data_IF_246805500430
#
_entry.id   IF_246805500430
#
_cell.length_a   1.000
_cell.length_b   1.000
_cell.length_c   1.000
_cell.angle_alpha   90.00
_cell.angle_beta   90.00
_cell.angle_gamma   90.00
#
_symmetry.space_group_name_H-M   'P 1'
#
loop_
_entity.id
_entity.type
_entity.pdbx_description
1 polymer ?
#
# COMPACT_ATOMS: atom_id res chain seq x y z
N UNK A 1 -22.60 -41.65 12.86
CA UNK A 1 -21.74 -42.08 13.64
C UNK A 1 -20.65 -41.72 12.60
N UNK A 2 -19.66 -41.10 12.65
CA UNK A 2 -18.48 -40.91 12.01
C UNK A 2 -17.23 -41.97 13.02
N UNK A 3 -16.79 -42.65 11.92
CA UNK A 3 -15.33 -42.15 11.96
C UNK A 3 -14.87 -42.92 10.40
N UNK A 4 -14.06 -41.67 10.00
CA UNK A 4 -12.58 -41.34 10.09
C UNK A 4 -11.47 -42.07 10.51
N UNK A 5 -10.34 -41.65 9.82
CA UNK A 5 -8.97 -42.67 9.46
C UNK A 5 -7.93 -43.57 8.65
N UNK A 6 -7.59 -42.48 8.08
CA UNK A 6 -6.17 -42.32 7.94
C UNK A 6 -5.29 -43.54 7.22
N UNK A 7 -4.54 -43.65 6.71
CA UNK A 7 -3.23 -44.17 6.10
C UNK A 7 -2.16 -43.79 5.48
N UNK A 8 -1.12 -43.37 5.72
CA UNK A 8 0.26 -42.33 5.11
C UNK A 8 1.64 -43.22 4.36
N UNK A 9 1.43 -42.07 3.81
CA UNK A 9 3.16 -42.08 3.14
C UNK A 9 3.97 -43.73 2.42
N UNK A 10 4.41 -42.86 1.26
CA UNK A 10 5.78 -43.82 1.08
C UNK A 10 5.46 -44.56 -0.67
N UNK A 11 6.41 -43.81 -1.41
CA UNK A 11 6.13 -44.67 -3.04
C UNK A 11 5.63 -44.52 -4.21
N UNK A 12 5.44 -43.75 -4.85
CA UNK A 12 5.41 -44.24 -6.08
C UNK A 12 5.93 -43.42 -7.41
N UNK A 13 6.94 -43.90 -8.10
CA UNK A 13 7.86 -44.46 -9.01
C UNK A 13 6.64 -44.17 -10.09
N UNK A 14 5.82 -44.05 -11.34
CA UNK A 14 5.24 -44.05 -12.30
C UNK A 14 6.19 -44.28 -13.26
N UNK A 15 6.52 -45.13 -14.11
CA UNK A 15 7.26 -45.07 -15.47
C UNK A 15 6.60 -44.52 -16.88
N UNK A 16 7.46 -43.59 -17.12
CA UNK A 16 7.08 -43.27 -18.41
C UNK A 16 6.63 -44.02 -19.71
N UNK A 17 6.04 -44.32 -20.14
CA UNK A 17 5.38 -44.70 -21.52
C UNK A 17 5.05 -43.53 -22.57
N UNK A 18 5.60 -43.86 -23.32
CA UNK A 18 5.84 -43.04 -24.59
C UNK A 18 5.02 -43.31 -25.78
N UNK A 19 3.75 -42.95 -26.43
CA UNK A 19 3.67 -42.65 -27.45
C UNK A 19 2.51 -41.47 -27.85
N UNK A 20 3.38 -40.27 -28.21
CA UNK A 20 2.87 -39.52 -29.42
C UNK A 20 0.99 -38.66 -29.76
N UNK A 21 1.67 -37.32 -29.65
CA UNK A 21 1.13 -36.00 -30.28
C UNK A 21 -0.46 -35.55 -30.04
N UNK A 22 -0.30 -34.63 -29.65
CA UNK A 22 -1.77 -33.56 -29.29
C UNK A 22 -0.94 -32.78 -28.63
N UNK A 23 -0.69 -31.48 -29.09
CA UNK A 23 -0.16 -29.92 -28.74
C UNK A 23 -1.38 -29.35 -28.79
N UNK A 24 -2.05 -28.98 -27.41
CA UNK A 24 -3.34 -27.84 -27.20
C UNK A 24 -2.67 -27.31 -26.05
N UNK A 25 -1.54 -26.34 -26.05
CA UNK A 25 -0.71 -25.41 -24.55
C UNK A 25 -2.45 -24.60 -24.35
N UNK A 26 -3.30 -24.62 -23.91
CA UNK A 26 -3.72 -23.72 -23.27
C UNK A 26 -3.25 -23.36 -22.10
N UNK A 27 -2.48 -21.95 -22.40
CA UNK A 27 -1.79 -21.17 -21.19
C UNK A 27 -3.12 -20.95 -20.35
N UNK A 28 -3.67 -21.41 -19.68
CA UNK A 28 -4.72 -21.27 -18.47
C UNK A 28 -3.67 -19.90 -17.83
N UNK A 29 -3.08 -18.26 -18.06
CA UNK A 29 -2.52 -17.48 -17.02
C UNK A 29 -3.93 -17.42 -15.59
N UNK A 30 -3.58 -18.26 -14.51
CA UNK A 30 -4.13 -17.80 -13.55
C UNK A 30 -3.41 -16.81 -12.71
N UNK A 31 -3.88 -15.74 -13.03
CA UNK A 31 -3.31 -14.40 -12.11
C UNK A 31 -3.88 -15.02 -10.68
N UNK A 32 -3.64 -15.93 -9.95
CA UNK A 32 -3.70 -15.25 -8.67
C UNK A 32 -3.50 -14.16 -8.28
N UNK A 33 -4.68 -13.82 -6.92
CA UNK A 33 -4.08 -12.62 -6.20
C UNK A 33 -2.79 -12.81 -6.03
N UNK A 34 -1.91 -11.89 -5.98
CA UNK A 34 -0.82 -11.91 -5.05
C UNK A 34 -0.69 -11.85 -3.98
N UNK A 35 -0.10 -13.46 -3.22
CA UNK A 35 -0.39 -13.12 -2.00
C UNK A 35 -0.08 -12.15 -1.14
N UNK A 36 -0.86 -11.40 -0.60
CA UNK A 36 -0.23 -10.15 0.90
C UNK A 36 0.73 -11.49 1.23
N UNK A 37 2.59 -10.94 0.68
CA UNK A 37 3.56 -11.09 1.41
C UNK A 37 3.43 -10.95 3.39
N UNK A 38 2.86 -11.76 4.21
CA UNK A 38 2.96 -11.58 5.14
C UNK A 38 4.29 -11.08 5.74
N UNK A 39 4.98 -9.80 5.82
CA UNK A 39 6.11 -9.87 6.51
C UNK A 39 6.07 -10.04 7.90
N UNK A 40 7.25 -10.64 7.87
CA UNK A 40 7.49 -10.85 9.87
C UNK A 40 7.21 -9.43 10.49
N UNK A 41 6.98 -10.20 11.59
CA UNK A 41 6.42 -8.58 12.10
C UNK A 41 7.74 -7.82 12.87
N UNK A 42 7.12 -6.49 12.81
CA UNK A 42 8.41 -5.16 12.98
C UNK A 42 8.80 -5.84 14.27
N UNK A 43 9.25 -6.71 15.15
CA UNK A 43 9.35 -6.78 16.30
C UNK A 43 10.80 -6.16 15.78
N UNK A 44 11.29 -5.55 16.91
CA UNK A 44 12.56 -4.75 17.22
C UNK A 44 12.65 -4.66 19.28
N UNK A 45 13.63 -4.80 19.71
CA UNK A 45 14.37 -3.97 20.75
C UNK A 45 14.65 -2.75 20.65
N UNK A 46 15.25 -2.41 19.12
CA UNK A 46 15.33 -1.06 19.27
C UNK A 46 14.17 -0.04 19.01
N UNK A 47 13.81 0.89 20.06
CA UNK A 47 12.81 1.70 20.14
C UNK A 47 13.16 3.12 20.13
N UNK A 48 12.84 3.44 18.68
CA UNK A 48 12.95 5.24 17.84
C UNK A 48 12.04 6.14 18.64
N UNK A 49 10.61 5.50 18.25
CA UNK A 49 9.36 6.36 17.95
C UNK A 49 9.40 6.61 19.57
N UNK A 50 9.98 7.54 20.28
CA UNK A 50 9.82 7.34 22.08
C UNK A 50 9.18 8.85 21.87
N UNK A 51 9.50 9.39 21.01
CA UNK A 51 8.99 10.60 21.36
C UNK A 51 7.53 11.12 20.59
N UNK A 52 7.15 10.45 19.71
CA UNK A 52 5.53 10.59 18.77
C UNK A 52 5.71 9.22 18.26
N UNK A 53 4.03 8.93 18.01
CA UNK A 53 3.88 7.65 17.56
C UNK A 53 3.09 8.26 16.34
N UNK A 54 3.09 7.32 15.05
CA UNK A 54 2.49 7.62 14.37
C UNK A 54 0.65 7.79 14.51
N UNK A 55 0.14 8.80 13.70
CA UNK A 55 -1.36 9.37 14.20
C UNK A 55 -1.01 10.52 15.19
N UNK A 56 0.01 10.42 16.08
CA UNK A 56 -0.10 11.63 16.89
C UNK A 56 -0.31 12.88 16.40
N UNK A 57 -1.18 13.94 16.87
CA UNK A 57 -1.52 15.59 16.41
C UNK A 57 -0.36 15.94 16.84
N UNK A 58 -0.13 17.43 16.22
CA UNK A 58 1.09 17.97 16.55
C UNK A 58 1.45 18.91 18.05
N UNK A 59 0.10 18.68 18.59
CA UNK A 59 -0.08 19.44 20.19
C UNK A 59 0.61 18.48 20.73
N UNK A 60 0.20 16.77 20.58
CA UNK A 60 1.34 15.91 21.33
C UNK A 60 2.53 15.80 20.94
N UNK A 61 2.84 15.69 20.19
CA UNK A 61 4.42 16.40 19.62
C UNK A 61 5.71 16.85 20.64
N UNK A 62 4.47 18.50 20.36
CA UNK A 62 4.91 19.77 20.77
C UNK A 62 4.69 19.68 22.56
N UNK A 63 4.18 18.63 22.98
CA UNK A 63 4.34 18.48 24.61
C UNK A 63 5.10 17.46 25.11
N UNK A 64 5.52 16.81 23.99
CA UNK A 64 6.57 15.37 24.64
C UNK A 64 7.84 16.09 24.61
N UNK A 65 8.11 17.28 24.26
CA UNK A 65 9.24 17.92 23.91
C UNK A 65 9.45 19.17 24.41
N UNK A 66 9.59 19.49 25.60
CA UNK A 66 9.19 20.54 26.25
C UNK A 66 10.82 20.95 26.86
N UNK A 67 11.43 20.12 26.54
CA UNK A 67 12.94 20.42 26.96
C UNK A 67 14.13 20.35 26.12
N UNK A 68 13.75 20.10 24.83
CA UNK A 68 14.47 19.62 23.69
C UNK A 68 14.11 20.71 22.62
N UNK A 69 15.65 21.23 21.93
CA UNK A 69 15.57 22.52 20.79
C UNK A 69 15.06 21.50 19.24
N UNK A 70 13.34 22.17 19.10
CA UNK A 70 12.83 21.65 17.96
C UNK A 70 13.11 22.27 16.70
N UNK A 71 13.70 21.61 15.62
CA UNK A 71 14.14 23.08 14.94
C UNK A 71 12.45 22.63 13.47
N UNK A 72 11.78 23.65 13.37
CA UNK A 72 10.56 23.29 12.51
C UNK A 72 11.01 23.88 11.23
N UNK A 73 10.42 22.80 9.99
CA UNK A 73 10.69 23.45 8.75
C UNK A 73 9.08 23.00 7.68
N UNK A 74 8.89 23.62 6.23
CA UNK A 74 8.06 23.27 5.79
C UNK A 74 8.49 22.23 4.89
N UNK A 75 7.56 21.00 4.59
CA UNK A 75 7.84 19.16 3.77
C UNK A 75 6.24 19.59 3.41
N UNK A 76 6.71 20.35 2.38
CA UNK A 76 5.46 20.47 1.31
C UNK A 76 4.49 21.17 1.73
N UNK A 77 3.09 20.63 1.92
CA UNK A 77 2.34 21.03 2.24
C UNK A 77 1.95 21.11 3.81
N UNK A 78 3.16 20.09 4.51
CA UNK A 78 2.81 19.97 6.19
C UNK A 78 4.46 20.70 6.61
N UNK A 79 4.79 19.81 7.86
CA UNK A 79 5.93 20.44 8.82
C UNK A 79 6.56 19.17 8.98
N UNK A 80 8.44 19.60 9.09
CA UNK A 80 8.80 18.23 9.47
C UNK A 80 9.62 19.40 10.69
N UNK A 81 9.79 18.42 11.66
CA UNK A 81 10.56 18.37 13.13
C UNK A 81 11.36 18.00 12.87
N UNK A 82 12.96 18.87 13.20
CA UNK A 82 14.13 17.80 13.48
C UNK A 82 15.05 18.31 14.61
N UNK A 83 15.36 16.97 15.28
CA UNK A 83 15.97 17.25 16.80
C UNK A 83 17.10 16.56 16.40
N UNK A 84 18.09 17.12 16.95
CA UNK A 84 19.78 16.82 16.82
C UNK A 84 20.12 15.63 17.68
N UNK A 85 21.38 15.50 16.77
CA UNK A 85 21.52 14.12 17.48
C UNK A 85 22.17 14.45 19.26
N UNK A 86 22.59 15.13 18.88
CA UNK A 86 23.13 15.48 20.76
C UNK A 86 21.61 15.68 21.28
N UNK A 87 20.58 16.32 20.85
CA UNK A 87 19.60 16.40 22.05
C UNK A 87 18.76 14.98 21.92
N UNK A 88 18.57 13.87 21.08
CA UNK A 88 18.20 13.02 20.75
C UNK A 88 19.03 11.96 21.85
N UNK A 89 17.80 11.31 22.20
CA UNK A 89 17.68 9.82 23.33
C UNK A 89 18.38 8.66 22.53
N UNK A 90 18.32 8.73 21.15
CA UNK A 90 18.71 7.58 20.20
C UNK A 90 19.84 8.29 19.62
N UNK A 91 20.54 9.45 20.01
CA UNK A 91 21.70 9.67 19.37
C UNK A 91 21.76 9.82 17.93
N UNK A 92 20.73 9.70 17.30
CA UNK A 92 20.41 10.23 15.97
C UNK A 92 20.20 11.26 15.33
N UNK A 93 20.22 11.54 14.24
CA UNK A 93 19.29 12.89 13.32
C UNK A 93 18.25 12.56 13.43
N UNK A 94 17.54 12.58 14.24
CA UNK A 94 15.83 12.40 14.30
C UNK A 94 14.77 13.77 13.23
N UNK A 95 13.74 13.07 12.71
CA UNK A 95 12.82 13.66 11.42
C UNK A 95 11.69 13.43 11.80
N UNK A 96 10.64 14.57 12.37
CA UNK A 96 9.28 13.60 12.18
C UNK A 96 8.56 14.46 11.32
N UNK A 97 7.64 13.49 10.72
CA UNK A 97 6.93 14.50 9.02
C UNK A 97 5.01 14.30 9.72
N UNK A 98 5.11 15.85 9.73
CA UNK A 98 3.28 16.06 9.83
C UNK A 98 2.58 16.25 8.52
N UNK A 99 1.59 15.89 8.58
CA UNK A 99 0.78 16.11 7.09
C UNK A 99 0.19 17.77 6.93
N UNK A 100 -0.27 18.32 6.77
CA UNK A 100 -1.57 19.56 6.04
C UNK A 100 -2.12 19.98 7.43
N UNK A 101 -2.75 18.59 8.22
CA UNK A 101 -3.88 18.28 9.04
C UNK A 101 -3.18 18.62 10.39
N UNK A 102 -1.68 18.19 10.38
CA UNK A 102 -0.85 18.51 11.88
C UNK A 102 -0.94 16.67 12.41
N UNK A 103 -0.81 16.37 11.89
CA UNK A 103 -0.81 14.59 11.88
C UNK A 103 0.51 13.97 11.69
N UNK A 104 1.00 12.97 12.29
CA UNK A 104 2.22 12.47 12.49
C UNK A 104 2.11 11.37 11.16
N UNK A 105 2.62 11.56 10.18
CA UNK A 105 2.52 10.26 9.23
C UNK A 105 3.70 9.63 9.20
N UNK A 106 4.84 9.80 9.37
CA UNK A 106 6.17 9.31 9.68
C UNK A 106 7.15 10.23 9.85
N UNK A 107 8.32 9.43 10.49
CA UNK A 107 9.78 9.60 11.18
C UNK A 107 11.02 9.27 10.53
N UNK A 108 12.01 9.44 10.49
CA UNK A 108 13.02 9.25 9.79
C UNK A 108 14.37 9.54 10.43
N UNK A 109 15.07 8.29 10.99
CA UNK A 109 16.20 8.52 12.23
C UNK A 109 17.39 8.47 11.47
N UNK A 110 18.65 9.20 11.08
CA UNK A 110 19.93 9.30 10.11
C UNK A 110 21.13 9.02 12.04
N UNK A 111 21.52 8.01 11.20
CA UNK A 111 22.89 7.47 12.20
C UNK A 111 24.57 7.98 11.12
N UNK A 112 24.54 9.29 11.19
CA UNK A 112 25.97 9.25 10.35
C UNK A 112 27.25 8.93 10.89
N UNK A 113 27.19 7.85 12.00
CA UNK A 113 28.16 7.52 12.68
C UNK A 113 27.93 5.80 12.40
N UNK A 114 26.68 5.08 12.36
CA UNK A 114 26.22 3.87 12.05
C UNK A 114 26.10 3.39 13.44
N UNK A 115 24.92 3.21 13.53
CA UNK A 115 24.32 2.37 14.98
C UNK A 115 24.92 0.88 15.05
N UNK A 116 25.82 0.08 15.75
CA UNK A 116 25.75 -0.51 15.75
C UNK A 116 24.85 -1.98 16.24
N UNK A 117 23.99 -2.71 15.47
CA UNK A 117 23.39 -3.82 15.97
C UNK A 117 23.59 -4.81 16.83
N UNK A 118 24.89 -5.01 17.14
CA UNK A 118 24.98 -6.07 17.89
C UNK A 118 24.02 -6.28 19.01
N UNK A 119 24.00 -4.82 20.29
CA UNK A 119 23.23 -4.89 21.00
C UNK A 119 21.36 -5.36 21.07
N UNK A 120 21.36 -5.18 20.07
CA UNK A 120 19.89 -5.76 19.08
C UNK A 120 19.62 -6.58 18.78
N UNK A 121 19.72 -7.94 19.57
CA UNK A 121 19.62 -9.54 18.73
C UNK A 121 18.19 -9.52 18.34
N UNK A 122 16.97 -8.68 18.86
CA UNK A 122 15.33 -8.90 18.39
C UNK A 122 15.64 -8.38 16.83
N UNK A 123 16.01 -7.41 16.68
CA UNK A 123 15.73 -6.40 15.58
C UNK A 123 16.82 -7.38 14.33
N UNK A 124 17.98 -7.39 15.03
CA UNK A 124 18.75 -8.84 14.07
C UNK A 124 18.38 -10.17 13.28
N UNK A 125 17.36 -10.73 14.58
CA UNK A 125 16.95 -11.68 13.86
C UNK A 125 15.71 -11.21 13.10
N UNK A 126 15.29 -10.28 13.41
CA UNK A 126 13.78 -9.70 12.61
C UNK A 126 14.35 -9.35 11.16
N UNK A 127 15.72 -9.10 10.65
CA UNK A 127 16.39 -8.40 9.30
C UNK A 127 16.81 -10.14 8.83
N UNK A 128 17.45 -10.63 9.43
CA UNK A 128 17.80 -11.97 9.11
C UNK A 128 16.80 -13.02 8.62
N UNK A 129 14.92 -12.58 8.85
CA UNK A 129 14.36 -13.07 8.31
C UNK A 129 13.80 -12.83 7.18
N UNK A 130 14.26 -10.96 6.63
CA UNK A 130 13.61 -10.83 5.46
C UNK A 130 14.72 -10.84 4.41
N UNK A 131 13.50 -10.78 3.30
CA UNK A 131 14.63 -10.78 2.13
C UNK A 131 14.83 -9.33 1.94
N UNK A 132 15.96 -8.90 1.59
CA UNK A 132 15.90 -7.16 0.89
C UNK A 132 15.69 -6.89 -0.30
N UNK A 133 14.73 -5.26 0.35
CA UNK A 133 13.98 -4.81 -0.80
C UNK A 133 14.76 -4.42 -1.71
N UNK A 134 16.26 -3.57 -1.45
CA UNK A 134 16.97 -3.31 -2.06
C UNK A 134 18.35 -3.70 -1.66
N UNK A 135 19.59 -4.23 -2.27
CA UNK A 135 20.43 -4.33 -2.24
C UNK A 135 21.60 -3.50 -3.08
N UNK A 136 22.58 -2.83 -2.59
CA UNK A 136 23.80 -1.91 -3.66
C UNK A 136 24.72 -2.08 -2.45
N UNK A 137 25.68 -2.06 -3.30
CA UNK A 137 27.37 -2.09 -3.30
C UNK A 137 27.77 -0.64 -3.62
N UNK A 138 28.43 -0.40 -1.96
CA UNK A 138 29.43 0.65 -2.37
C UNK A 138 30.24 0.49 -2.59
N UNK A 139 30.91 0.93 -3.98
CA UNK A 139 31.76 1.06 -5.32
C UNK A 139 33.01 2.15 -3.89
N UNK A 140 33.47 1.35 -2.99
CA UNK A 140 34.68 2.52 -2.46
C UNK A 140 35.65 1.99 -2.80
N UNK A 141 36.89 3.04 -3.36
CA UNK A 141 38.06 2.88 -3.74
C UNK A 141 39.17 2.46 -2.32
N UNK A 142 39.53 0.96 -2.38
CA UNK A 142 40.08 0.69 -1.27
C UNK A 142 40.79 1.12 -0.75
N UNK A 143 40.85 1.17 0.72
CA UNK A 143 41.82 1.36 1.86
C UNK A 143 42.60 -0.32 2.15
N UNK A 144 43.83 0.25 1.84
CA UNK A 144 44.40 -1.26 2.06
C UNK A 144 44.70 -1.53 3.22
N UNK A 145 43.80 -2.82 3.40
CA UNK A 145 43.66 -3.73 4.43
C UNK A 145 42.51 -4.03 4.90
N UNK A 146 41.70 -3.84 4.32
CA UNK A 146 39.99 -4.21 4.48
C UNK A 146 39.63 -4.62 2.91
N UNK A 147 39.24 -6.12 2.73
CA UNK A 147 38.69 -6.73 1.78
C UNK A 147 37.61 -7.21 2.33
N UNK A 148 36.46 -6.53 2.16
CA UNK A 148 35.04 -6.76 2.55
C UNK A 148 34.10 -5.38 1.54
N UNK A 149 33.48 -5.25 0.32
CA UNK A 149 32.78 -4.30 -0.04
C UNK A 149 31.93 -4.28 0.95
N UNK A 150 31.73 -3.25 1.76
CA UNK A 150 30.41 -2.87 2.67
C UNK A 150 29.17 -2.63 1.57
N UNK A 151 28.54 -3.85 2.03
CA UNK A 151 27.15 -4.19 0.74
C UNK A 151 26.00 -3.50 1.99
N UNK A 152 25.46 -2.27 1.54
CA UNK A 152 24.42 -2.06 2.05
C UNK A 152 22.87 -2.25 1.56
N UNK A 153 22.11 -2.69 2.70
CA UNK A 153 20.75 -3.54 2.28
C UNK A 153 19.75 -2.96 3.01
N UNK A 154 18.48 -2.23 2.09
CA UNK A 154 17.23 -1.90 2.38
C UNK A 154 16.06 -3.02 2.35
N UNK A 155 15.90 -3.08 4.32
CA UNK A 155 15.14 -4.14 4.82
C UNK A 155 13.58 -3.43 4.88
N UNK A 156 12.46 -4.35 4.83
CA UNK A 156 11.33 -3.47 5.05
C UNK A 156 10.35 -4.22 5.68
N UNK A 157 9.77 -3.95 6.53
CA UNK A 157 8.56 -4.48 7.32
C UNK A 157 7.73 -3.59 7.96
N UNK A 158 6.65 -4.32 8.93
CA UNK A 158 5.15 -3.51 8.83
C UNK A 158 4.24 -4.01 9.35
N UNK A 159 3.38 -3.79 9.61
CA UNK A 159 1.87 -3.50 9.70
C UNK A 159 0.80 -3.65 9.21
N UNK A 160 -0.75 -3.76 9.19
CA UNK A 160 -1.37 -3.67 8.21
C UNK A 160 -1.70 -1.75 8.01
N UNK A 161 -1.20 -1.16 8.33
CA UNK A 161 -1.27 0.25 8.30
C UNK A 161 -0.04 1.38 7.85
N UNK A 162 1.14 0.43 8.33
CA UNK A 162 2.46 1.83 8.39
C UNK A 162 3.54 0.23 7.70
N UNK A 163 4.44 0.81 7.58
CA UNK A 163 5.81 0.45 6.76
C UNK A 163 6.77 1.38 7.41
N UNK A 164 7.67 -0.22 7.80
CA UNK A 164 8.87 0.55 8.36
C UNK A 164 10.43 -0.57 7.59
N UNK A 165 11.12 0.45 7.69
CA UNK A 165 11.81 0.50 6.60
C UNK A 165 13.72 0.93 6.92
N UNK A 166 14.63 -0.11 7.00
CA UNK A 166 15.61 -0.23 7.77
C UNK A 166 16.95 -0.08 6.73
N UNK A 167 18.11 1.08 6.24
CA UNK A 167 19.16 0.24 5.54
C UNK A 167 20.13 0.15 6.54
N UNK A 168 21.15 -0.97 6.38
CA UNK A 168 21.67 -1.61 7.00
C UNK A 168 23.02 -1.52 6.20
N UNK A 169 24.44 -2.09 6.93
CA UNK A 169 25.28 -1.89 5.90
C UNK A 169 26.22 -3.06 6.66
N UNK A 170 26.95 -3.56 6.15
CA UNK A 170 28.00 -4.53 6.48
C UNK A 170 27.27 -6.18 6.49
N UNK A 171 28.06 -7.28 6.82
CA UNK A 171 27.43 -8.73 7.19
C UNK A 171 27.61 -8.96 8.48
N UNK A 172 27.00 -9.97 9.14
CA UNK A 172 26.99 -11.20 9.97
C UNK A 172 26.47 -10.09 11.16
N UNK A 173 27.90 -10.13 12.50
CA UNK A 173 27.55 -10.08 13.86
C UNK A 173 27.87 -8.11 13.65
N UNK A 174 28.63 -7.41 12.49
CA UNK A 174 29.31 -6.34 12.35
C UNK A 174 27.66 -5.29 11.89
N UNK A 175 26.73 -5.71 11.72
CA UNK A 175 25.78 -5.03 10.79
C UNK A 175 25.53 -3.73 11.71
N UNK A 176 25.68 -2.60 11.10
CA UNK A 176 25.39 -1.28 11.54
C UNK A 176 24.00 -0.61 10.61
N UNK A 177 23.31 0.14 11.26
CA UNK A 177 22.15 0.64 10.86
C UNK A 177 22.35 2.44 10.85
N UNK A 178 22.11 2.34 9.27
CA UNK A 178 22.38 4.40 8.71
C UNK A 178 21.14 4.42 9.02
N UNK A 179 20.21 4.02 8.50
CA UNK A 179 19.13 5.45 8.30
C UNK A 179 17.73 3.54 8.82
N UNK A 180 16.74 4.72 9.56
CA UNK A 180 15.56 3.78 9.81
C UNK A 180 14.18 4.96 9.19
N UNK A 181 13.21 4.41 8.92
CA UNK A 181 12.00 5.14 8.40
C UNK A 181 10.74 4.12 9.40
N UNK A 182 9.87 4.86 9.84
CA UNK A 182 8.25 4.67 10.20
C UNK A 182 7.73 5.26 9.74
N UNK A 183 6.54 4.99 9.06
CA UNK A 183 5.74 5.33 8.01
C UNK A 183 4.35 5.18 8.02
N UNK A 184 3.28 5.94 7.77
CA UNK A 184 1.66 5.32 7.89
C UNK A 184 1.79 4.82 5.89
N UNK A 185 1.39 3.55 5.41
CA UNK A 185 1.32 2.88 4.52
C UNK A 185 1.62 4.07 2.80
N UNK A 186 0.27 5.03 2.93
CA UNK A 186 -0.01 5.67 1.50
C UNK A 186 1.66 6.71 1.77
N UNK A 187 2.30 7.38 3.18
CA UNK A 187 3.48 7.76 3.02
C UNK A 187 4.72 7.16 2.94
N UNK A 188 4.86 6.14 2.76
CA UNK A 188 6.36 5.31 2.42
C UNK A 188 6.66 5.46 1.80
N UNK A 189 6.43 5.68 0.25
CA UNK A 189 6.93 5.97 -0.70
C UNK A 189 7.89 7.67 -0.80
N UNK A 190 6.43 8.26 0.32
CA UNK A 190 7.64 9.68 0.52
C UNK A 190 8.46 10.03 1.28
N UNK A 191 8.80 8.94 2.60
CA UNK A 191 9.20 8.86 3.24
C UNK A 191 10.27 7.83 3.34
N UNK A 192 10.74 7.23 2.00
CA UNK A 192 11.70 6.03 2.39
C UNK A 192 13.12 6.76 2.27
N UNK A 193 13.86 6.04 3.33
CA UNK A 193 15.20 6.38 3.64
C UNK A 193 16.32 6.22 2.03
N UNK A 194 15.91 5.52 1.49
CA UNK A 194 16.48 5.62 0.15
C UNK A 194 16.51 6.67 -0.79
N UNK A 195 15.52 7.28 -0.51
CA UNK A 195 15.13 8.93 -1.16
C UNK A 195 16.55 9.99 -0.73
N UNK A 196 17.17 10.11 -1.99
CA UNK A 196 18.10 11.22 -2.03
C UNK A 196 18.13 12.78 -0.89
N UNK A 197 17.11 12.74 -0.58
CA UNK A 197 16.95 14.03 0.59
C UNK A 197 17.00 13.58 2.10
N UNK A 198 17.05 12.08 2.16
CA UNK A 198 17.93 11.38 3.79
C UNK A 198 18.96 10.67 3.62
N UNK A 199 19.48 10.47 2.68
CA UNK A 199 20.56 9.61 1.99
C UNK A 199 22.05 10.88 2.38
N UNK A 200 21.64 12.01 1.94
CA UNK A 200 22.58 13.13 2.28
C UNK A 200 22.85 13.40 3.42
N UNK A 201 21.71 13.01 4.41
CA UNK A 201 22.07 13.24 5.53
C UNK A 201 23.30 12.38 6.09
N UNK A 202 23.16 11.52 6.08
CA UNK A 202 24.43 10.13 6.35
C UNK A 202 25.60 10.00 5.33
N UNK A 203 25.46 10.77 4.20
CA UNK A 203 26.83 10.97 3.06
C UNK A 203 28.08 12.26 4.18
N UNK A 204 28.21 12.10 5.01
CA UNK A 204 29.77 13.06 5.48
C UNK A 204 30.68 12.30 4.81
N UNK A 205 31.39 13.21 4.21
CA UNK A 205 32.78 13.42 3.26
C UNK A 205 33.16 13.70 1.86
N UNK A 206 34.04 14.44 1.84
CA UNK A 206 34.46 14.78 0.29
C UNK A 206 34.45 13.59 -0.91
N UNK A 207 33.51 13.09 -1.33
CA UNK A 207 33.17 12.19 -2.20
C UNK A 207 31.85 11.71 -2.73
N UNK A 208 31.01 11.81 -1.80
CA UNK A 208 29.47 11.19 -2.12
C UNK A 208 28.93 12.42 -3.05
N UNK A 209 29.37 11.27 -4.50
CA UNK A 209 28.27 11.39 -5.88
C UNK A 209 27.17 11.98 -5.47
N UNK A 210 26.19 12.99 -5.18
CA UNK A 210 25.06 12.99 -4.92
C UNK A 210 24.13 12.44 -6.07
N UNK A 211 24.05 11.24 -6.29
CA UNK A 211 23.37 10.37 -7.79
C UNK A 211 22.54 8.71 -6.92
N UNK A 212 23.04 8.77 -5.78
CA UNK A 212 22.76 7.65 -4.58
C UNK A 212 21.48 7.89 -4.16
N UNK A 213 20.36 7.54 -4.57
CA UNK A 213 18.71 7.29 -3.70
C UNK A 213 17.75 8.04 -5.25
N UNK A 214 16.74 7.12 -5.00
CA UNK A 214 15.51 7.44 -5.44
C UNK A 214 15.06 8.64 -5.05
N UNK A 215 14.97 9.17 -6.88
CA UNK A 215 14.12 10.61 -7.02
C UNK A 215 12.78 10.09 -7.85
N UNK A 216 11.84 10.90 -6.72
CA UNK A 216 10.60 10.49 -7.73
C UNK A 216 9.90 11.31 -8.94
N UNK A 217 9.39 10.75 -10.21
CA UNK A 217 9.52 11.43 -11.26
C UNK A 217 8.18 12.03 -11.17
N UNK A 218 7.00 11.99 -9.95
CA UNK A 218 5.81 12.65 -9.86
C UNK A 218 6.31 13.82 -9.04
N UNK A 219 5.07 14.73 -9.39
CA UNK A 219 5.22 15.97 -8.51
C UNK A 219 4.74 15.67 -7.01
N UNK A 220 6.34 16.33 -5.99
CA UNK A 220 6.05 15.94 -4.88
C UNK A 220 4.36 16.19 -3.86
N UNK A 221 4.24 17.39 -4.67
CA UNK A 221 2.81 17.76 -3.52
C UNK A 221 1.49 17.09 -4.06
N UNK A 222 1.87 16.59 -5.26
CA UNK A 222 0.24 15.77 -5.70
C UNK A 222 0.44 14.35 -5.25
N UNK A 223 1.66 14.04 -4.88
CA UNK A 223 2.02 12.42 -4.36
C UNK A 223 1.25 12.74 -2.48
N UNK A 224 1.92 13.67 -2.11
CA UNK A 224 1.63 14.10 -0.99
C UNK A 224 0.15 14.04 -0.25
N UNK A 225 -0.10 15.28 -1.34
CA UNK A 225 -1.91 15.01 -1.18
C UNK A 225 -2.84 13.88 -1.70
N UNK A 226 -1.94 12.82 -2.31
CA UNK A 226 -2.77 11.90 -2.62
C UNK A 226 -2.63 11.15 -1.49
N UNK A 227 -1.35 10.97 -1.03
CA UNK A 227 -1.00 10.07 0.23
C UNK A 227 -2.02 10.71 1.53
N UNK A 228 -2.17 11.78 1.81
CA UNK A 228 -3.07 12.72 2.44
C UNK A 228 -4.72 11.81 2.78
N UNK A 229 -5.02 11.79 1.05
CA UNK A 229 -6.63 11.40 0.79
C UNK A 229 -6.58 10.09 0.83
N UNK A 230 -5.34 9.11 0.94
CA UNK A 230 -5.48 7.69 0.93
C UNK A 230 -5.63 7.74 3.00
N UNK A 231 -4.91 8.05 3.33
CA UNK A 231 -5.00 8.16 4.61
C UNK A 231 -6.41 8.31 5.32
N UNK A 232 -6.65 9.51 4.84
CA UNK A 232 -8.45 9.73 5.46
C UNK A 232 -9.25 8.75 4.87
N UNK A 233 -9.09 8.31 3.64
CA UNK A 233 -10.15 7.18 3.32
C UNK A 233 -10.28 6.10 3.51
N UNK A 234 -8.87 5.57 3.98
CA UNK A 234 -8.70 4.33 4.39
C UNK A 234 -8.27 4.26 6.10
N UNK A 235 -9.04 5.05 6.82
CA UNK A 235 -8.74 5.60 8.04
C UNK A 235 -7.70 4.29 8.73
N UNK A 236 -6.14 5.26 8.16
CA UNK A 236 -5.05 4.51 8.25
C UNK A 236 -4.81 4.78 9.97
N UNK A 237 -5.36 6.18 10.55
CA UNK A 237 -5.57 6.51 12.04
C UNK A 237 -6.80 6.50 12.79
N UNK A 238 -7.37 7.59 12.42
CA UNK A 238 -8.70 7.78 12.90
C UNK A 238 -10.40 7.23 11.94
N UNK A 239 -11.20 7.52 12.57
CA UNK A 239 -12.35 6.71 11.47
C UNK A 239 -12.71 7.65 10.66
N UNK A 240 -12.88 6.66 8.69
CA UNK A 240 -12.56 7.55 7.62
C UNK A 240 -13.40 8.66 7.32
N UNK A 241 -12.52 9.64 6.57
CA UNK A 241 -12.96 10.98 6.68
C UNK A 241 -13.16 11.31 5.01
N UNK A 242 -13.89 10.93 4.54
CA UNK A 242 -14.24 10.92 3.06
C UNK A 242 -14.65 12.37 2.08
N UNK A 243 -15.11 13.56 3.55
CA UNK A 243 -14.57 15.03 3.13
C UNK A 243 -13.30 15.44 2.99
N UNK A 244 -12.36 15.20 3.64
CA UNK A 244 -11.48 15.38 3.84
C UNK A 244 -9.98 14.71 2.59
N UNK A 245 -11.06 13.22 2.33
CA UNK A 245 -10.09 12.63 1.25
C UNK A 245 -10.04 13.35 0.03
N UNK A 246 -11.79 13.68 -0.20
CA UNK A 246 -12.53 14.03 -1.51
C UNK A 246 -11.05 15.67 -1.83
N UNK A 247 -11.49 16.35 -0.70
CA UNK A 247 -10.18 17.37 -0.62
C UNK A 247 -8.84 17.40 -1.15
N UNK A 248 -8.18 16.16 -0.67
CA UNK A 248 -6.68 15.66 -0.63
C UNK A 248 -6.57 15.69 -1.96
N UNK A 249 -7.60 15.06 -2.52
CA UNK A 249 -7.58 14.16 -3.98
C UNK A 249 -7.42 15.17 -4.89
N UNK A 250 -8.52 15.99 -4.80
CA UNK A 250 -8.71 17.59 -5.57
C UNK A 250 -7.79 18.23 -5.90
N UNK A 251 -6.73 18.58 -4.35
CA UNK A 251 -5.71 18.98 -4.26
C UNK A 251 -4.11 18.39 -4.77
N UNK A 252 -4.63 16.70 -5.27
CA UNK A 252 -3.60 16.30 -5.83
C UNK A 252 -3.70 16.41 -7.01
N UNK A 253 -4.88 16.24 -7.45
CA UNK A 253 -4.82 16.88 -9.24
C UNK A 253 -4.64 18.14 -9.33
N UNK A 254 -4.76 19.28 -8.82
CA UNK A 254 -4.86 20.76 -8.93
C UNK A 254 -2.95 20.49 -9.20
N UNK A 255 -2.49 20.20 -8.21
CA UNK A 255 -0.73 19.92 -8.43
C UNK A 255 -0.31 19.35 -9.03
N UNK A 256 -0.84 18.40 -10.16
CA UNK A 256 -0.76 17.15 -11.73
C UNK A 256 0.29 16.63 -11.19
N UNK A 257 -0.23 15.58 -11.68
CA UNK A 257 0.00 14.19 -12.27
C UNK A 257 1.26 14.57 -13.68
N UNK A 258 2.66 13.67 -13.60
CA UNK A 258 3.13 13.41 -14.30
C UNK A 258 2.99 12.26 -15.78
N UNK A 259 2.40 11.55 -14.41
CA UNK A 259 1.67 10.40 -15.07
C UNK A 259 0.44 10.03 -15.45
N UNK A 260 -0.24 9.76 -16.62
CA UNK A 260 -1.63 9.43 -16.65
C UNK A 260 -2.20 8.15 -15.93
N UNK A 261 -1.43 7.28 -15.55
CA UNK A 261 -1.81 6.42 -14.40
C UNK A 261 -2.01 6.92 -13.01
N UNK A 262 -1.13 8.06 -12.63
CA UNK A 262 -2.01 8.32 -11.27
C UNK A 262 -2.91 9.68 -11.46
N UNK A 263 -2.85 10.11 -12.63
CA UNK A 263 -4.17 11.60 -13.00
C UNK A 263 -5.61 10.49 -13.15
N UNK A 264 -5.70 9.16 -13.80
CA UNK A 264 -6.63 8.20 -13.74
C UNK A 264 -7.01 8.26 -12.03
N UNK A 265 -5.64 7.19 -11.66
CA UNK A 265 -6.42 6.48 -10.20
C UNK A 265 -6.89 7.90 -9.10
N UNK A 266 -6.10 9.27 -9.21
CA UNK A 266 -6.60 9.91 -8.45
C UNK A 266 -8.09 10.64 -8.63
N UNK A 267 -8.18 10.82 -9.97
CA UNK A 267 -9.84 11.00 -10.43
C UNK A 267 -10.59 9.82 -10.06
N UNK A 268 -10.25 8.51 -10.05
CA UNK A 268 -11.45 7.48 -9.13
C UNK A 268 -11.30 7.54 -7.93
N UNK A 269 -9.92 7.79 -7.24
CA UNK A 269 -10.51 7.92 -5.62
C UNK A 269 -11.17 9.14 -5.36
N UNK A 270 -11.03 10.32 -6.20
CA UNK A 270 -12.07 11.23 -5.93
C UNK A 270 -13.74 11.29 -6.20
N UNK A 271 -13.52 10.25 -7.34
CA UNK A 271 -15.09 9.83 -7.83
C UNK A 271 -15.27 9.00 -6.03
N UNK A 272 -14.78 8.05 -5.60
CA UNK A 272 -14.98 7.47 -4.51
C UNK A 272 -15.62 7.93 -3.51
N UNK A 273 -14.88 9.04 -2.81
CA UNK A 273 -14.89 9.51 -1.84
C UNK A 273 -16.11 10.66 -2.19
N UNK A 274 -16.30 11.47 -3.25
CA UNK A 274 -17.05 12.15 -3.69
C UNK A 274 -18.85 11.37 -3.30
N UNK A 275 -18.59 10.10 -3.98
CA UNK A 275 -19.73 9.04 -3.78
C UNK A 275 -20.26 9.11 -2.22
N UNK A 276 -19.39 8.45 -1.33
CA UNK A 276 -19.48 8.55 0.06
C UNK A 276 -19.93 9.47 0.93
N UNK A 277 -19.73 11.04 0.04
CA UNK A 277 -20.12 12.32 0.85
C UNK A 277 -21.45 12.42 0.35
N UNK A 278 -21.70 11.85 -0.85
CA UNK A 278 -23.52 11.82 -1.12
C UNK A 278 -23.13 13.25 -2.39
N UNK A 279 -22.08 13.70 -2.47
CA UNK A 279 -21.97 14.48 -4.12
C UNK A 279 -21.92 13.20 -5.41
N UNK A 280 -23.27 13.07 -5.48
CA UNK A 280 -22.94 11.65 -6.25
C UNK A 280 -22.81 12.37 -8.06
N UNK A 281 -23.27 13.22 -8.45
CA UNK A 281 -23.47 14.06 -9.91
C UNK A 281 -21.74 14.10 -10.18
N UNK A 282 -21.12 15.02 -8.87
CA UNK A 282 -19.63 14.97 -8.83
C UNK A 282 -19.01 13.70 -9.13
N UNK A 283 -19.18 12.63 -8.28
CA UNK A 283 -18.72 11.48 -8.61
C UNK A 283 -18.74 11.09 -9.81
N UNK A 284 -19.76 11.04 -10.31
CA UNK A 284 -19.82 10.19 -11.47
C UNK A 284 -18.78 11.12 -13.03
N UNK A 285 -18.92 12.39 -12.79
CA UNK A 285 -17.92 13.23 -13.69
C UNK A 285 -16.05 12.88 -12.96
N UNK A 286 -16.22 13.11 -12.00
CA UNK A 286 -14.62 12.38 -11.84
C UNK A 286 -14.68 11.07 -11.93
N UNK A 287 -15.06 9.52 -12.20
CA UNK A 287 -14.95 8.65 -12.18
C UNK A 287 -15.18 8.68 -14.10
N UNK A 288 -15.78 9.70 -14.66
CA UNK A 288 -15.75 9.64 -16.37
C UNK A 288 -14.38 10.19 -16.69
N UNK A 289 -13.98 11.20 -16.22
CA UNK A 289 -12.64 11.68 -16.09
C UNK A 289 -11.51 10.66 -16.48
N UNK A 290 -11.33 9.50 -14.88
CA UNK A 290 -10.42 8.84 -14.84
C UNK A 290 -10.87 7.69 -16.54
N UNK A 291 -12.23 7.60 -16.77
CA UNK A 291 -11.94 6.57 -17.92
C UNK A 291 -11.26 7.35 -19.02
N UNK A 292 -11.84 8.67 -18.91
CA UNK A 292 -11.28 8.99 -20.33
C UNK A 292 -9.64 9.57 -20.35
N UNK A 293 -9.09 9.25 -19.39
CA UNK A 293 -8.00 9.61 -19.26
C UNK A 293 -7.28 7.70 -20.25
N UNK A 294 -8.11 6.47 -18.79
CA UNK A 294 -7.31 5.23 -18.70
C UNK A 294 -9.09 4.71 -19.24
N UNK A 295 -9.37 4.00 -20.31
CA UNK A 295 -10.73 3.25 -20.37
C UNK A 295 -9.81 2.04 -19.84
N UNK A 296 -11.41 1.27 -19.81
CA UNK A 296 -11.12 -0.26 -19.68
C UNK A 296 -10.76 -0.49 -18.30
N UNK A 297 -10.90 -0.07 -17.32
CA UNK A 297 -10.41 -0.32 -16.35
C UNK A 297 -11.79 -1.14 -15.40
N UNK A 298 -12.01 -2.15 -15.10
CA UNK A 298 -13.05 -2.79 -14.31
C UNK A 298 -13.18 -2.84 -13.18
N UNK A 299 -12.58 -2.07 -12.20
CA UNK A 299 -12.79 -1.45 -10.96
C UNK A 299 -13.17 0.21 -10.91
N UNK A 300 -12.71 0.62 -11.97
CA UNK A 300 -13.49 2.00 -12.18
C UNK A 300 -15.04 1.76 -13.46
N UNK A 301 -14.33 1.34 -14.09
CA UNK A 301 -16.45 1.22 -14.73
C UNK A 301 -17.51 0.52 -13.32
N UNK A 302 -17.08 -0.72 -12.82
CA UNK A 302 -17.92 -0.99 -11.91
C UNK A 302 -18.17 0.15 -10.52
N UNK A 303 -17.40 1.08 -10.21
CA UNK A 303 -17.68 2.36 -9.58
C UNK A 303 -18.39 3.29 -10.33
N UNK A 304 -18.54 3.48 -11.34
CA UNK A 304 -19.05 4.54 -12.38
C UNK A 304 -20.58 3.46 -12.47
N UNK A 305 -20.57 2.47 -12.79
CA UNK A 305 -22.19 1.49 -12.49
C UNK A 305 -23.07 1.64 -10.99
N UNK A 306 -21.93 1.79 -9.92
CA UNK A 306 -22.50 1.80 -8.55
C UNK A 306 -22.94 3.56 -8.22
N UNK A 307 -22.41 4.59 -8.67
CA UNK A 307 -22.76 5.73 -8.54
C UNK A 307 -24.31 5.93 -9.84
N UNK A 308 -24.21 5.38 -11.21
CA UNK A 308 -25.39 5.15 -11.69
C UNK A 308 -26.54 4.81 -11.24
N UNK A 309 -26.05 3.52 -10.37
CA UNK A 309 -27.58 3.51 -9.20
C UNK A 309 -28.05 4.32 -8.73
N UNK A 310 -26.99 4.83 -7.88
CA UNK A 310 -27.61 6.21 -6.85
C UNK A 310 -28.36 7.36 -7.53
N UNK A 311 -27.63 6.90 -8.94
CA UNK A 311 -27.92 8.64 -9.82
C UNK A 311 -29.98 8.11 -9.94
N UNK A 312 -29.94 6.86 -10.31
CA UNK A 312 -31.40 6.20 -10.77
C UNK A 312 -31.52 5.71 -12.22
N UNK A 313 -30.40 5.86 -13.06
CA UNK A 313 -30.11 5.13 -14.70
C UNK A 313 -29.54 4.44 -14.25
N UNK A 314 -30.80 2.86 -13.89
CA UNK A 314 -29.81 1.58 -13.90
C UNK A 314 -29.50 0.97 -15.53
N UNK A 315 -30.38 1.77 -16.30
CA UNK A 315 -29.49 1.14 -17.84
C UNK A 315 -27.65 1.34 -18.01
N UNK A 316 -27.67 2.49 -17.60
CA UNK A 316 -26.48 2.99 -17.64
C UNK A 316 -25.33 2.03 -16.71
N UNK A 317 -26.08 2.24 -15.45
CA UNK A 317 -25.27 0.78 -14.42
C UNK A 317 -25.34 -0.44 -15.31
N UNK A 318 -26.09 -0.97 -15.71
CA UNK A 318 -25.97 -2.60 -16.01
C UNK A 318 -24.87 -2.24 -17.20
N UNK A 319 -24.95 -1.53 -18.11
CA UNK A 319 -23.77 -1.13 -19.33
C UNK A 319 -22.58 -0.81 -18.51
N UNK A 320 -22.46 -0.33 -17.86
CA UNK A 320 -21.37 0.14 -17.34
C UNK A 320 -20.99 -1.54 -16.32
N UNK A 321 -21.17 -2.13 -15.87
CA UNK A 321 -20.83 -3.53 -14.82
C UNK A 321 -21.00 -4.56 -16.21
N UNK A 322 -21.41 -4.68 -16.99
CA UNK A 322 -21.66 -5.93 -17.81
C UNK A 322 -19.88 -5.64 -18.60
N UNK A 323 -19.60 -4.18 -18.97
CA UNK A 323 -18.37 -4.02 -19.52
C UNK A 323 -17.28 -4.22 -18.09
N UNK A 324 -17.58 -3.84 -16.93
CA UNK A 324 -16.31 -4.61 -15.86
C UNK A 324 -16.62 -5.90 -15.91
N UNK A 325 -17.56 -6.86 -15.91
CA UNK A 325 -17.33 -8.15 -16.13
C UNK A 325 -17.14 -8.86 -17.69
N UNK A 326 -17.23 -8.22 -18.29
CA UNK A 326 -16.73 -8.52 -19.98
C UNK A 326 -14.99 -8.33 -19.20
N UNK A 327 -14.49 -7.32 -19.24
CA UNK A 327 -13.35 -7.14 -19.18
C UNK A 327 -12.57 -8.60 -17.99
N UNK A 328 -13.23 -8.35 -16.79
CA UNK A 328 -12.85 -9.37 -15.54
C UNK A 328 -14.13 -10.44 -15.57
N UNK A 329 -13.73 -11.14 -15.86
CA UNK A 329 -15.03 -12.67 -16.06
C UNK A 329 -14.81 -12.88 -14.81
N UNK A 330 -13.81 -12.83 -13.35
CA UNK A 330 -14.12 -13.05 -12.06
C UNK A 330 -13.96 -12.18 -11.42
N UNK A 331 -14.63 -10.72 -11.39
CA UNK A 331 -15.02 -9.78 -10.54
C UNK A 331 -16.02 -9.94 -9.67
N UNK A 332 -16.24 -11.03 -8.71
CA UNK A 332 -17.23 -11.06 -8.15
C UNK A 332 -18.12 -9.39 -7.33
N UNK A 333 -17.49 -8.80 -7.20
CA UNK A 333 -17.94 -7.31 -6.01
C UNK A 333 -18.42 -6.83 -7.84
N UNK A 334 -18.52 -6.78 -9.17
CA UNK A 334 -18.99 -6.19 -10.33
C UNK A 334 -20.37 -7.41 -10.39
N UNK A 335 -20.21 -8.71 -10.26
CA UNK A 335 -21.07 -9.70 -10.85
C UNK A 335 -22.05 -9.65 -9.91
N UNK A 336 -21.75 -9.47 -8.82
CA UNK A 336 -23.08 -8.59 -7.45
C UNK A 336 -23.73 -7.89 -8.16
N UNK A 337 -22.81 -6.69 -8.15
CA UNK A 337 -23.82 -5.82 -8.74
C UNK A 337 -24.48 -5.79 -9.70
N UNK A 338 -24.32 -6.24 -11.11
CA UNK A 338 -24.65 -6.67 -12.35
C UNK A 338 -26.17 -7.28 -11.99
N UNK A 339 -26.11 -8.04 -11.05
CA UNK A 339 -27.00 -9.14 -10.68
C UNK A 339 -28.25 -8.22 -9.54
N UNK A 340 -28.01 -7.81 -9.07
CA UNK A 340 -28.73 -6.57 -8.35
C UNK A 340 -29.18 -5.08 -9.20
N UNK A 341 -28.74 -5.23 -10.13
CA UNK A 341 -28.67 -4.28 -11.15
C UNK A 341 -29.90 -4.42 -12.10
N UNK A 342 -29.82 -6.00 -12.49
CA UNK A 342 -30.88 -6.88 -13.53
C UNK A 342 -31.71 -7.37 -12.92
N UNK A 343 -32.39 -6.97 -11.44
CA UNK A 343 -33.44 -7.81 -10.79
C UNK A 343 -34.70 -7.77 -11.53
N UNK A 344 -34.94 -6.71 -11.73
CA UNK A 344 -36.10 -5.52 -12.32
C UNK A 344 -36.28 -5.50 -13.35
N UNK A 345 -34.83 -5.68 -14.11
CA UNK A 345 -35.24 -6.05 -15.62
C UNK A 345 -35.20 -7.57 -16.64
N UNK A 346 -34.18 -8.13 -15.73
CA UNK A 346 -34.29 -9.88 -16.26
C UNK A 346 -34.09 -10.14 -15.15
N UNK A 347 -34.90 -11.13 -14.56
CA UNK A 347 -34.92 -11.94 -13.43
C UNK A 347 -33.66 -13.01 -14.23
N UNK A 348 -33.99 -13.53 -15.04
CA UNK A 348 -33.23 -14.86 -15.14
C UNK A 348 -31.75 -14.55 -15.40
N UNK A 349 -31.13 -13.13 -16.06
CA UNK A 349 -29.84 -12.47 -15.84
C UNK A 349 -29.33 -12.60 -14.28
N UNK A 350 -30.36 -11.50 -13.14
CA UNK A 350 -30.07 -11.47 -12.34
C UNK A 350 -29.45 -12.69 -11.63
N UNK A 351 -30.52 -13.80 -11.45
CA UNK A 351 -29.95 -15.03 -10.90
C UNK A 351 -28.95 -15.48 -11.30
N UNK A 352 -28.74 -16.02 -12.70
CA UNK A 352 -27.62 -16.24 -13.17
C UNK A 352 -25.80 -15.81 -12.88
N UNK A 353 -25.92 -14.16 -12.61
CA UNK A 353 -25.24 -13.20 -12.08
C UNK A 353 -25.29 -13.45 -10.49
N UNK A 354 -26.01 -13.87 -9.92
CA UNK A 354 -25.46 -14.22 -8.91
C UNK A 354 -24.84 -15.57 -8.38
N UNK A 355 -25.45 -16.60 -8.77
CA UNK A 355 -25.25 -18.12 -8.41
C UNK A 355 -23.70 -17.72 -9.25
N UNK A 356 -23.43 -17.45 -10.47
CA UNK A 356 -22.33 -16.82 -10.34
C UNK A 356 -21.28 -16.29 -9.45
N UNK A 357 -21.60 -15.38 -9.15
CA UNK A 357 -20.63 -14.26 -7.74
C UNK A 357 -20.78 -15.31 -6.62
N UNK A 358 -21.54 -16.22 -6.19
CA UNK A 358 -21.70 -17.14 -5.37
C UNK A 358 -20.08 -18.25 -5.47
N UNK A 359 -20.53 -18.64 -6.77
CA UNK A 359 -19.17 -19.68 -7.24
C UNK A 359 -18.07 -19.50 -7.18
N UNK A 360 -17.78 -17.55 -7.07
CA UNK A 360 -16.56 -17.27 -6.96
C UNK A 360 -15.59 -16.92 -5.44
N UNK A 361 -17.05 -16.71 -4.95
CA UNK A 361 -16.50 -16.51 -2.81
C UNK A 361 -16.88 -16.85 -2.05
N UNK A 362 -17.10 -18.86 -2.39
CA UNK A 362 -17.22 -19.91 -2.07
C UNK A 362 -16.09 -20.24 -1.20
N UNK A 363 -16.16 -20.18 0.30
CA UNK A 363 -15.25 -20.96 1.24
C UNK A 363 -14.27 -19.38 1.51
N UNK A 364 -14.59 -18.19 0.98
CA UNK A 364 -14.11 -16.75 1.31
C UNK A 364 -14.87 -16.74 2.92
N UNK A 365 -14.32 -16.27 3.75
CA UNK A 365 -15.08 -15.82 4.55
C UNK A 365 -15.66 -14.33 4.92
N UNK A 366 -14.39 -13.51 4.33
CA UNK A 366 -14.89 -11.66 4.26
C UNK A 366 -15.97 -12.07 3.33
N UNK A 367 -16.89 -12.43 2.82
CA UNK A 367 -17.85 -12.28 1.55
C UNK A 367 -19.11 -13.09 2.08
N UNK A 368 -19.33 -13.58 3.57
CA UNK A 368 -19.87 -14.67 3.44
C UNK A 368 -21.58 -14.09 3.85
N UNK A 369 -21.64 -12.54 4.61
CA UNK A 369 -22.57 -11.44 4.43
C UNK A 369 -22.98 -11.46 3.11
N UNK A 370 -22.61 -11.20 2.06
CA UNK A 370 -23.02 -10.61 1.12
C UNK A 370 -23.50 -12.22 0.40
N UNK A 371 -22.32 -13.05 0.13
CA UNK A 371 -22.79 -14.37 -0.10
C UNK A 371 -24.35 -15.10 0.75
N UNK A 372 -24.58 -14.86 1.65
CA UNK A 372 -26.16 -15.11 2.57
C UNK A 372 -27.19 -14.22 1.81
N UNK A 373 -27.00 -13.08 1.68
CA UNK A 373 -28.00 -11.85 0.88
C UNK A 373 -27.53 -12.82 -0.63
N UNK A 374 -27.07 -12.77 -1.16
CA UNK A 374 -27.14 -13.45 -2.79
C UNK A 374 -28.09 -14.59 -2.94
N UNK A 375 -27.81 -15.68 -1.95
CA UNK A 375 -28.44 -16.78 -1.69
C UNK A 375 -30.14 -16.56 -1.42
N UNK A 376 -30.24 -15.77 -1.04
CA UNK A 376 -31.72 -15.43 -0.63
C UNK A 376 -32.03 -14.96 -1.59
N UNK A 377 -31.56 -13.67 -2.38
CA UNK A 377 -32.03 -12.95 -3.64
C UNK A 377 -32.65 -14.41 -4.83
N UNK A 378 -31.56 -15.09 -4.46
CA UNK A 378 -31.83 -16.06 -5.63
C UNK A 378 -33.05 -17.16 -5.61
N UNK A 379 -33.02 -17.43 -4.20
CA UNK A 379 -34.56 -18.33 -4.12
C UNK A 379 -35.73 -17.25 -3.96
N UNK A 380 -35.61 -15.96 -3.62
CA UNK A 380 -36.52 -14.80 -3.63
C UNK A 380 -37.33 -15.02 -5.59
N UNK A 381 -36.14 -14.57 -6.05
CA UNK A 381 -35.91 -14.00 -7.88
C UNK A 381 -36.61 -16.04 -8.51
N UNK A 382 -36.77 -16.87 -8.15
CA UNK A 382 -37.07 -18.09 -8.62
C UNK A 382 -38.46 -18.48 -8.32
N UNK A 383 -38.54 -17.90 -7.03
CA UNK A 383 -40.21 -18.41 -7.14
C UNK A 383 -41.21 -17.72 -7.95
#
# INVERSE_FOLDING_TARGET
MSPSLRCDVVNRLCTFGLATLGVALLLFACRSPSPTRVLPPSASDLVLLQFGHLCDQKETIVRSQEAVSLQWRAWGSGEEVRVSAEDSRSSAEESYFLDQDGMLVGAVFAFPGGLSLKPYPVLRQTLSQLKPALEFSADVPSVPGRGELESSALYQTGDLKSTTQYIVSGGGEEQTLVLASFSLDPYSRLLSPYRREFLVRVERGRQAKPSRGIVDQQPFLALQQFARGEAAHFASCDTPDDKRAAEAYAQAIQHGFSSQVWLAEAHHKLGLALERTGQIAKARDAIQHALSIRANIPEVLNSLGSVYVKLGDRDKAIVAFEKAVALKPNYSVARYNLASAYETVNVRRAVSEYETYLALVEGIPEEEERATHARQRVEDLSR
#
